data_IF_206615288866
#
_entry.id   IF_206615288866
#
_cell.length_a   1.000
_cell.length_b   1.000
_cell.length_c   1.000
_cell.angle_alpha   90.00
_cell.angle_beta   90.00
_cell.angle_gamma   90.00
#
_symmetry.space_group_name_H-M   'P 1'
#
loop_
_entity.id
_entity.type
_entity.pdbx_description
1 polymer ?
#
# COMPACT_ATOMS: atom_id res chain seq x y z
N UNK A 1 -6.61 17.60 15.05
CA UNK A 1 -5.68 17.88 14.06
C UNK A 1 -4.62 16.93 13.35
N UNK A 2 -4.16 16.11 12.15
CA UNK A 2 -3.43 15.39 11.93
C UNK A 2 -2.40 16.07 12.15
N UNK A 3 -1.19 15.43 12.84
CA UNK A 3 -0.08 16.33 13.02
C UNK A 3 0.73 15.65 11.62
N UNK A 4 1.23 16.83 11.11
CA UNK A 4 2.30 16.75 9.82
C UNK A 4 3.32 16.57 10.07
N UNK A 5 4.02 15.18 9.90
CA UNK A 5 5.56 15.38 10.53
C UNK A 5 6.40 15.59 9.64
N UNK A 6 7.62 15.62 9.92
CA UNK A 6 8.86 16.75 9.32
C UNK A 6 9.18 15.79 8.34
N UNK A 7 8.89 15.95 7.06
CA UNK A 7 9.03 15.34 5.51
C UNK A 7 11.10 15.47 5.03
N UNK A 8 11.77 15.18 6.39
CA UNK A 8 12.75 15.60 5.86
C UNK A 8 14.02 14.18 6.25
N UNK A 9 14.73 12.97 5.37
CA UNK A 9 15.67 12.27 5.47
C UNK A 9 16.27 12.71 6.65
N UNK A 10 17.42 11.74 7.12
CA UNK A 10 18.48 12.34 8.23
C UNK A 10 19.42 12.99 8.28
N UNK A 11 19.94 12.74 6.51
CA UNK A 11 21.01 13.68 5.59
C UNK A 11 20.56 15.01 5.80
N UNK A 12 19.28 15.30 5.29
CA UNK A 12 18.39 16.60 5.16
C UNK A 12 18.68 17.69 6.92
N UNK A 13 18.04 16.82 7.30
CA UNK A 13 17.88 17.08 9.08
C UNK A 13 19.18 17.62 9.75
N UNK A 14 20.28 16.48 9.17
CA UNK A 14 21.64 16.86 9.62
C UNK A 14 22.43 18.40 8.94
N UNK A 15 21.58 18.26 7.72
CA UNK A 15 22.34 19.39 6.86
C UNK A 15 21.72 20.79 7.40
N UNK A 16 20.06 20.73 7.89
CA UNK A 16 19.37 21.98 8.54
C UNK A 16 20.22 22.25 9.32
N UNK A 17 20.52 21.41 10.21
CA UNK A 17 21.34 21.95 11.44
C UNK A 17 22.68 22.39 11.42
N UNK A 18 23.22 21.79 10.41
CA UNK A 18 24.50 22.42 10.08
C UNK A 18 24.19 24.09 9.84
N UNK A 19 23.67 24.12 9.06
CA UNK A 19 23.07 25.68 7.86
C UNK A 19 22.57 26.28 9.16
N UNK A 20 22.11 26.41 10.35
CA UNK A 20 21.78 26.83 11.50
C UNK A 20 22.59 27.29 12.46
N UNK A 21 23.87 25.94 12.39
CA UNK A 21 24.57 26.07 13.72
C UNK A 21 26.00 27.07 12.59
N UNK A 22 25.61 27.64 11.45
CA UNK A 22 26.25 28.50 10.83
C UNK A 22 25.95 29.62 10.82
N UNK A 23 24.69 29.58 10.44
CA UNK A 23 23.43 31.09 11.04
C UNK A 23 23.86 31.58 12.43
N UNK A 24 23.80 30.82 13.23
CA UNK A 24 24.48 31.14 15.17
C UNK A 24 25.75 31.55 14.95
N UNK A 25 26.58 31.10 14.35
CA UNK A 25 27.73 31.72 14.28
C UNK A 25 28.52 30.57 15.28
N UNK A 26 28.40 29.33 15.74
CA UNK A 26 28.53 27.89 16.14
C UNK A 26 29.26 27.83 15.28
N UNK A 27 29.77 27.47 14.15
CA UNK A 27 30.16 26.64 13.33
C UNK A 27 30.65 27.98 12.18
N UNK A 28 31.45 27.49 11.51
CA UNK A 28 32.21 28.01 9.79
C UNK A 28 31.48 27.25 8.56
N UNK A 29 32.01 27.93 7.62
CA UNK A 29 31.38 27.49 6.33
C UNK A 29 32.21 26.46 5.93
N UNK A 30 33.21 25.99 6.31
CA UNK A 30 34.61 25.38 5.76
C UNK A 30 34.20 24.02 6.34
N UNK A 31 33.54 23.96 7.86
CA UNK A 31 33.77 22.80 8.26
C UNK A 31 32.48 21.66 7.98
N UNK A 32 33.21 20.00 7.72
CA UNK A 32 32.05 19.82 7.63
C UNK A 32 30.79 19.34 7.89
N UNK A 33 29.98 18.67 7.60
CA UNK A 33 28.32 18.88 7.56
C UNK A 33 28.46 17.95 9.05
N UNK A 34 27.57 17.73 10.39
CA UNK A 34 27.05 17.47 11.15
C UNK A 34 26.84 16.20 11.03
N UNK A 35 27.22 15.32 12.27
CA UNK A 35 27.95 13.42 11.77
C UNK A 35 26.71 12.89 12.51
N UNK A 36 26.49 11.86 11.67
CA UNK A 36 25.44 10.61 12.38
C UNK A 36 25.39 10.99 13.61
N UNK A 37 26.44 10.76 14.44
CA UNK A 37 26.44 10.72 15.74
C UNK A 37 25.59 12.11 16.15
N UNK A 38 25.87 13.41 16.27
CA UNK A 38 25.09 14.17 15.94
C UNK A 38 23.56 13.85 16.25
N UNK A 39 23.19 13.22 15.00
CA UNK A 39 21.78 13.12 15.30
C UNK A 39 20.93 11.75 15.85
N UNK A 40 21.99 10.84 15.95
CA UNK A 40 22.14 10.15 17.33
C UNK A 40 21.94 10.88 18.60
N UNK A 41 22.54 11.65 18.93
CA UNK A 41 22.64 12.23 20.25
C UNK A 41 21.31 13.13 19.96
N UNK A 42 20.79 13.71 19.31
CA UNK A 42 19.39 14.02 18.99
C UNK A 42 18.54 13.68 18.95
N UNK A 43 17.78 12.61 18.95
CA UNK A 43 17.38 11.39 18.96
C UNK A 43 17.30 11.32 20.72
N UNK A 44 18.67 10.36 20.97
CA UNK A 44 18.60 10.37 22.42
C UNK A 44 18.09 11.66 23.55
N UNK A 45 18.10 12.64 23.08
CA UNK A 45 17.55 14.19 24.01
C UNK A 45 16.29 13.88 23.67
N UNK A 46 15.38 13.58 22.76
CA UNK A 46 14.22 14.10 22.17
C UNK A 46 13.71 12.36 21.73
N UNK A 47 12.93 12.03 22.55
CA UNK A 47 12.72 10.49 22.79
C UNK A 47 11.31 10.48 21.66
N UNK A 48 10.74 11.94 21.32
CA UNK A 48 9.28 11.79 21.08
C UNK A 48 9.23 12.17 18.88
N UNK A 49 11.16 12.13 19.03
CA UNK A 49 11.49 12.05 17.10
C UNK A 49 11.37 10.87 16.47
N UNK A 50 10.47 10.52 15.77
CA UNK A 50 10.64 8.74 15.60
C UNK A 50 10.99 8.77 14.01
N UNK A 51 11.98 8.06 13.52
CA UNK A 51 12.14 7.83 12.27
C UNK A 51 11.90 6.63 11.42
N UNK A 52 10.77 7.21 10.95
CA UNK A 52 9.73 5.96 10.23
C UNK A 52 10.13 5.56 8.79
N UNK A 53 10.03 4.60 8.04
CA UNK A 53 9.83 4.13 6.86
C UNK A 53 8.83 4.64 5.72
N UNK A 54 8.99 5.71 5.24
CA UNK A 54 7.80 6.19 4.55
C UNK A 54 7.32 5.07 3.95
N UNK A 55 5.97 4.73 3.37
CA UNK A 55 5.16 3.82 3.42
C UNK A 55 5.39 3.98 1.69
N UNK A 56 5.54 2.53 0.88
CA UNK A 56 5.55 3.45 -0.92
C UNK A 56 4.24 3.64 -1.23
N UNK A 57 4.40 4.53 -1.72
CA UNK A 57 2.88 5.26 -2.48
C UNK A 57 3.29 5.10 -4.02
N UNK A 58 2.31 4.88 -5.14
CA UNK A 58 2.74 4.75 -6.37
C UNK A 58 2.36 6.44 -6.56
N UNK A 59 3.03 6.87 -7.66
CA UNK A 59 2.80 8.55 -8.47
C UNK A 59 0.89 8.42 -8.36
N UNK A 60 0.44 7.72 -8.59
CA UNK A 60 -1.04 7.98 -9.04
C UNK A 60 -1.81 7.73 -7.85
N UNK A 61 -1.45 7.15 -6.48
CA UNK A 61 -2.18 6.71 -5.62
C UNK A 61 -1.83 8.61 -4.81
N UNK A 62 -0.47 9.38 -5.28
CA UNK A 62 -0.07 10.03 -4.52
C UNK A 62 -0.99 11.27 -5.09
N UNK A 63 -1.04 11.53 -6.12
CA UNK A 63 -2.02 12.09 -6.70
C UNK A 63 -3.17 12.04 -6.21
N UNK A 64 -3.89 11.04 -6.60
CA UNK A 64 -5.32 10.48 -6.11
C UNK A 64 -5.62 10.79 -3.99
N UNK A 65 -4.53 11.38 -3.78
CA UNK A 65 -4.78 11.90 -2.40
C UNK A 65 -4.76 13.48 -2.01
N UNK A 66 -4.66 14.56 -3.47
CA UNK A 66 -4.56 15.09 -3.27
C UNK A 66 -5.83 16.15 -2.62
N UNK A 67 -6.01 17.24 -2.30
CA UNK A 67 -7.49 17.62 -1.23
C UNK A 67 -8.64 17.98 -2.27
N UNK A 68 -8.40 18.34 -3.71
CA UNK A 68 -9.25 18.46 -4.70
C UNK A 68 -9.81 17.55 -5.24
N UNK A 69 -8.67 16.22 -5.18
CA UNK A 69 -9.26 14.60 -5.76
C UNK A 69 -9.88 13.81 -4.87
N UNK A 70 -9.83 14.52 -3.51
CA UNK A 70 -10.90 13.63 -2.71
C UNK A 70 -12.07 14.34 -2.79
N UNK A 71 -11.94 15.32 -2.53
CA UNK A 71 -13.43 16.39 -2.74
C UNK A 71 -13.98 16.06 -3.98
N UNK A 72 -13.59 15.58 -4.95
CA UNK A 72 -14.12 15.49 -6.18
C UNK A 72 -14.83 13.75 -6.47
N UNK A 73 -13.64 13.33 -5.49
CA UNK A 73 -14.01 11.73 -5.12
C UNK A 73 -15.21 11.24 -4.57
N UNK A 74 -15.16 12.06 -3.11
CA UNK A 74 -16.30 11.81 -2.46
C UNK A 74 -18.09 12.60 -2.46
N UNK A 75 -17.56 13.53 -3.58
CA UNK A 75 -18.72 14.63 -4.66
C UNK A 75 -19.69 13.26 -5.30
N UNK A 76 -18.58 12.86 -6.20
CA UNK A 76 -18.80 11.92 -7.11
C UNK A 76 -19.94 9.71 -6.50
N UNK A 77 -18.87 10.16 -5.26
CA UNK A 77 -19.20 8.98 -4.27
C UNK A 77 -20.57 8.85 -4.37
N UNK A 78 -21.11 10.55 -3.58
CA UNK A 78 -22.40 10.62 -3.04
C UNK A 78 -23.50 10.85 -4.42
N UNK A 79 -22.78 11.18 -5.51
CA UNK A 79 -23.82 11.29 -6.55
C UNK A 79 -24.50 9.92 -6.81
N UNK A 80 -23.36 8.79 -6.86
CA UNK A 80 -23.49 7.66 -7.23
C UNK A 80 -24.22 6.79 -5.89
N UNK A 81 -24.14 7.51 -4.92
CA UNK A 81 -25.22 6.86 -3.80
C UNK A 81 -26.67 7.16 -3.77
N UNK A 82 -26.54 8.33 -4.27
CA UNK A 82 -27.88 8.97 -4.00
C UNK A 82 -28.47 8.41 -5.74
N UNK A 83 -27.99 8.94 -6.84
CA UNK A 83 -29.00 8.04 -7.66
C UNK A 83 -28.77 6.45 -7.94
N UNK A 84 -28.38 5.69 -7.56
CA UNK A 84 -28.67 4.17 -7.26
C UNK A 84 -29.16 3.98 -6.24
N UNK A 85 -29.95 4.87 -5.07
CA UNK A 85 -30.46 4.72 -4.18
C UNK A 85 -29.74 3.53 -2.97
N UNK A 86 -28.43 3.71 -2.73
CA UNK A 86 -27.94 2.46 -2.04
C UNK A 86 -27.59 3.20 -1.01
N UNK A 87 -27.88 4.35 -0.12
CA UNK A 87 -28.04 5.09 0.86
C UNK A 87 -28.46 4.17 1.47
N UNK A 88 -27.73 3.65 2.96
CA UNK A 88 -28.65 2.53 3.85
C UNK A 88 -28.32 1.06 3.31
N UNK A 89 -28.05 0.63 2.62
CA UNK A 89 -28.45 -0.70 1.46
C UNK A 89 -26.84 -1.06 1.45
N UNK A 90 -26.22 -1.25 2.48
CA UNK A 90 -24.84 -2.47 2.61
C UNK A 90 -25.14 -3.83 1.77
N UNK A 91 -26.38 -4.02 1.56
CA UNK A 91 -26.24 -5.59 0.87
C UNK A 91 -26.16 -5.46 -0.10
N UNK A 92 -26.04 -4.51 -0.89
CA UNK A 92 -26.44 -4.29 -2.43
C UNK A 92 -25.09 -3.23 -2.76
N UNK A 93 -23.61 -3.51 -2.14
CA UNK A 93 -22.48 -2.78 -2.50
C UNK A 93 -21.97 -4.04 -2.28
N UNK A 94 -21.33 -4.28 -3.58
CA UNK A 94 -20.56 -5.89 -3.77
C UNK A 94 -19.00 -5.58 -3.89
N UNK A 95 -18.06 -5.79 -3.07
CA UNK A 95 -16.55 -5.50 -3.51
C UNK A 95 -16.26 -6.99 -3.92
N UNK A 96 -15.61 -6.22 -5.35
CA UNK A 96 -14.59 -8.00 -5.52
C UNK A 96 -13.24 -7.86 -6.21
N UNK A 97 -12.76 -9.00 -5.14
CA UNK A 97 -11.06 -8.28 -5.25
C UNK A 97 -10.27 -9.95 -5.96
N UNK A 98 -9.67 -9.82 -6.52
CA UNK A 98 -8.31 -10.66 -7.29
C UNK A 98 -7.14 -10.88 -6.31
N UNK A 99 -7.42 -12.77 -5.59
CA UNK A 99 -5.82 -12.94 -5.14
C UNK A 99 -5.15 -13.85 -5.66
N UNK A 100 -4.10 -13.97 -6.42
CA UNK A 100 -2.65 -14.97 -6.43
C UNK A 100 -2.78 -15.71 -5.95
N UNK A 101 -2.91 -17.10 -6.23
CA UNK A 101 -2.28 -17.88 -4.84
C UNK A 101 -1.02 -18.73 -5.37
N UNK A 102 0.02 -18.65 -4.44
CA UNK A 102 1.31 -19.52 -5.04
C UNK A 102 1.16 -20.84 -4.74
N UNK A 103 1.37 -21.77 -5.39
CA UNK A 103 1.30 -22.84 -4.90
C UNK A 103 2.60 -23.19 -4.88
N UNK A 104 3.14 -22.52 -4.52
CA UNK A 104 4.96 -23.00 -4.41
C UNK A 104 5.09 -22.90 -3.20
N UNK A 105 5.72 -24.13 -2.27
CA UNK A 105 5.71 -23.94 -0.86
C UNK A 105 7.31 -23.03 -0.58
N UNK A 106 6.65 -22.06 0.60
CA UNK A 106 8.31 -21.49 0.96
C UNK A 106 8.83 -21.94 1.77
N UNK A 107 9.80 -22.53 1.74
CA UNK A 107 10.60 -23.06 2.94
C UNK A 107 10.87 -22.76 4.46
N UNK A 108 10.60 -23.18 5.44
CA UNK A 108 10.56 -22.77 6.58
C UNK A 108 12.00 -22.35 7.48
N UNK A 109 11.39 -21.06 8.36
CA UNK A 109 13.09 -20.63 9.06
C UNK A 109 13.56 -22.14 9.83
N UNK A 110 14.94 -21.95 9.79
CA UNK A 110 15.92 -23.31 10.13
C UNK A 110 16.95 -22.68 11.03
N UNK A 111 17.24 -23.17 11.94
CA UNK A 111 18.42 -22.95 12.60
C UNK A 111 19.69 -23.16 12.35
N UNK A 112 20.73 -21.91 11.93
CA UNK A 112 21.86 -22.56 11.58
C UNK A 112 23.15 -21.55 11.90
N UNK A 113 24.14 -22.45 11.90
CA UNK A 113 25.48 -20.92 12.48
C UNK A 113 25.38 -20.01 11.74
N UNK A 114 26.19 -19.38 12.42
CA UNK A 114 26.66 -17.60 11.69
C UNK A 114 27.29 -17.75 10.44
N UNK A 115 26.68 -16.99 9.48
CA UNK A 115 27.56 -16.74 8.19
C UNK A 115 27.03 -18.76 7.73
N UNK A 116 26.41 -19.28 7.69
CA UNK A 116 25.96 -20.46 6.86
C UNK A 116 24.95 -20.31 6.31
N UNK A 117 24.84 -20.65 4.55
CA UNK A 117 23.54 -20.13 4.09
C UNK A 117 23.02 -20.83 3.60
N UNK A 118 21.38 -21.26 4.41
CA UNK A 118 20.92 -23.03 4.11
C UNK A 118 20.73 -23.05 2.87
N UNK A 119 20.32 -23.87 2.06
CA UNK A 119 19.79 -24.23 1.05
C UNK A 119 18.26 -25.45 1.05
N UNK A 120 17.42 -24.87 0.40
CA UNK A 120 16.48 -25.76 0.57
C UNK A 120 15.43 -25.90 -0.87
N UNK A 121 15.37 -27.47 -1.32
CA UNK A 121 14.74 -27.41 -2.37
C UNK A 121 13.55 -27.32 -2.27
N UNK A 122 12.66 -26.32 -3.44
CA UNK A 122 11.91 -25.50 -3.48
C UNK A 122 11.15 -26.54 -5.31
N UNK A 123 9.99 -26.58 -5.41
CA UNK A 123 9.16 -26.99 -6.77
C UNK A 123 9.85 -25.87 -7.91
N UNK A 124 10.31 -26.27 -8.91
CA UNK A 124 10.54 -25.40 -9.77
C UNK A 124 10.19 -24.69 -10.45
N UNK A 125 8.82 -24.45 -10.66
CA UNK A 125 7.72 -23.67 -10.42
C UNK A 125 6.56 -23.94 -10.06
N UNK A 126 5.97 -23.37 -9.13
CA UNK A 126 4.50 -23.31 -8.76
C UNK A 126 3.52 -22.83 -9.44
N UNK A 127 2.32 -23.51 -10.09
CA UNK A 127 1.49 -22.81 -10.72
C UNK A 127 0.39 -21.73 -9.53
N UNK A 128 0.26 -20.48 -10.38
CA UNK A 128 -0.28 -19.63 -9.64
C UNK A 128 -1.95 -19.99 -9.85
N UNK A 129 -2.67 -19.67 -8.96
CA UNK A 129 -4.14 -19.95 -8.74
C UNK A 129 -4.57 -18.56 -8.67
N UNK A 130 -5.73 -18.34 -9.38
CA UNK A 130 -6.25 -16.80 -9.41
C UNK A 130 -7.48 -17.39 -8.09
N UNK A 131 -7.87 -16.75 -6.89
CA UNK A 131 -8.95 -16.83 -6.69
C UNK A 131 -10.01 -15.08 -6.74
N UNK A 132 -11.08 -15.29 -7.50
CA UNK A 132 -11.99 -14.16 -7.43
C UNK A 132 -12.94 -14.09 -6.23
N UNK A 133 -12.83 -13.57 -5.29
CA UNK A 133 -13.85 -13.69 -4.13
C UNK A 133 -14.99 -12.09 -3.99
N UNK A 134 -16.04 -12.33 -3.52
CA UNK A 134 -16.41 -10.90 -3.63
C UNK A 134 -17.60 -11.22 -2.41
N UNK A 135 -17.65 -10.05 -1.59
CA UNK A 135 -18.64 -9.81 -0.36
C UNK A 135 -19.39 -8.22 -0.47
N UNK A 136 -20.10 -8.71 0.64
CA UNK A 136 -21.06 -7.26 0.34
C UNK A 136 -20.21 -6.73 2.06
N UNK A 137 -21.41 -5.64 2.55
CA UNK A 137 -20.53 -5.06 4.03
C UNK A 137 -22.17 -5.68 5.43
N UNK A 138 -22.84 -6.41 4.79
CA UNK A 138 -23.70 -7.07 5.49
C UNK A 138 -23.27 -8.46 5.94
N UNK A 139 -21.71 -8.89 5.60
CA UNK A 139 -21.11 -10.12 5.40
C UNK A 139 -21.45 -11.64 4.63
N UNK A 140 -22.48 -10.82 3.83
CA UNK A 140 -22.41 -12.30 2.81
C UNK A 140 -21.58 -11.79 1.61
N UNK A 141 -20.90 -13.52 0.92
CA UNK A 141 -20.17 -13.53 0.21
C UNK A 141 -20.67 -14.46 -1.10
N UNK A 142 -20.11 -14.17 -2.26
CA UNK A 142 -20.16 -15.18 -3.25
C UNK A 142 -19.69 -16.24 -3.08
N UNK A 143 -19.92 -17.40 -3.79
CA UNK A 143 -19.12 -18.68 -4.03
C UNK A 143 -18.28 -18.26 -4.91
N UNK A 144 -17.03 -18.17 -4.41
CA UNK A 144 -15.82 -17.88 -4.50
C UNK A 144 -15.36 -18.79 -5.80
N UNK A 145 -15.19 -17.55 -7.18
CA UNK A 145 -15.00 -18.45 -8.32
C UNK A 145 -13.43 -18.98 -8.46
N UNK A 146 -12.95 -19.96 -8.76
CA UNK A 146 -12.14 -20.23 -8.67
C UNK A 146 -11.35 -20.02 -10.18
N UNK A 147 -10.24 -19.38 -10.81
CA UNK A 147 -9.93 -19.04 -11.82
C UNK A 147 -8.88 -19.61 -12.01
N UNK A 148 -8.59 -21.06 -12.69
CA UNK A 148 -7.65 -21.53 -12.75
C UNK A 148 -7.05 -21.41 -13.94
N UNK A 149 -6.42 -19.94 -13.95
CA UNK A 149 -5.25 -19.27 -15.15
C UNK A 149 -4.30 -21.19 -15.60
N UNK A 150 -4.47 -21.66 -16.36
CA UNK A 150 -3.88 -21.67 -17.72
C UNK A 150 -3.69 -20.58 -18.15
N UNK A 151 -2.01 -19.88 -18.56
CA UNK A 151 -1.61 -18.73 -18.85
C UNK A 151 -2.39 -18.65 -20.74
N UNK A 152 -3.79 -17.93 -20.07
CA UNK A 152 -4.34 -17.24 -21.62
C UNK A 152 -3.73 -15.59 -21.56
N UNK A 153 -3.01 -15.95 -22.78
CA UNK A 153 -2.38 -14.94 -23.51
C UNK A 153 -4.05 -14.42 -24.04
N UNK A 154 -4.18 -13.03 -23.25
CA UNK A 154 -5.77 -12.40 -24.08
C UNK A 154 -5.48 -11.77 -25.06
N UNK A 155 -6.37 -13.11 -26.46
CA UNK A 155 -6.57 -12.51 -27.43
C UNK A 155 -8.03 -11.93 -27.40
N UNK A 156 -9.32 -12.41 -26.87
CA UNK A 156 -10.50 -12.65 -26.80
C UNK A 156 -11.18 -11.43 -25.35
N UNK A 157 -11.60 -10.59 -26.22
CA UNK A 157 -12.77 -9.65 -24.71
C UNK A 157 -13.53 -10.45 -24.34
N UNK A 158 -13.93 -10.43 -22.79
CA UNK A 158 -14.91 -11.04 -22.15
C UNK A 158 -16.56 -10.56 -22.90
N UNK A 159 -17.30 -11.42 -23.78
CA UNK A 159 -18.64 -10.92 -24.05
C UNK A 159 -18.96 -10.36 -23.30
N UNK A 160 -19.53 -8.60 -23.83
CA UNK A 160 -20.51 -7.97 -22.91
C UNK A 160 -21.71 -8.83 -22.84
N UNK A 161 -22.86 -9.49 -21.85
CA UNK A 161 -23.48 -9.72 -21.09
C UNK A 161 -25.19 -8.81 -21.55
N UNK A 162 -25.18 -9.04 -22.80
CA UNK A 162 -26.42 -8.30 -23.35
C UNK A 162 -27.62 -9.20 -23.37
N UNK A 163 -28.36 -9.66 -21.97
CA UNK A 163 -29.88 -9.78 -22.19
C UNK A 163 -30.12 -9.70 -20.75
N UNK A 164 -31.41 -8.77 -20.19
CA UNK A 164 -31.82 -8.97 -19.43
C UNK A 164 -32.72 -10.24 -18.61
N UNK A 165 -32.13 -10.36 -17.56
CA UNK A 165 -32.74 -11.94 -16.97
C UNK A 165 -34.40 -11.15 -16.66
N UNK A 166 -35.16 -12.77 -17.33
CA UNK A 166 -36.76 -12.06 -16.31
C UNK A 166 -36.84 -12.33 -15.20
N UNK A 167 -37.36 -11.59 -14.66
CA UNK A 167 -37.80 -11.16 -13.54
C UNK A 167 -39.60 -11.45 -13.60
N UNK A 168 -39.96 -12.86 -12.68
CA UNK A 168 -41.01 -13.59 -13.01
C UNK A 168 -40.95 -12.84 -11.09
N UNK A 169 -42.83 -12.23 -11.24
CA UNK A 169 -43.39 -11.50 -9.93
C UNK A 169 -43.25 -12.51 -8.62
#
# INVERSE_FOLDING_TARGET
MADIGYDYSRSECVRLATDFAISLGKRKNSEPCLSADWFSGLKKRWSDIHVAKPQKLSLARAKASSPEVLEHYFLDLKNIMENCHLTNRPDLIWNIHETGLLLEHSPTNIVCQKRYTPQSVTSPRGNTVTILAAGNATGSKLPGVFLHCLRLRTTEAFPKQTDPFPIEF
#
